data_IF_605489971775
#
_entry.id   IF_605489971775
#
_cell.length_a   1.000
_cell.length_b   1.000
_cell.length_c   1.000
_cell.angle_alpha   90.00
_cell.angle_beta   90.00
_cell.angle_gamma   90.00
#
_symmetry.space_group_name_H-M   'P 1'
#
loop_
_entity.id
_entity.type
_entity.pdbx_description
1 polymer ?
#
# COMPACT_ATOMS: atom_id res chain seq x y z
N UNK A 1 14.14 2.17 3.69
CA UNK A 1 14.45 3.06 5.19
C UNK A 1 14.78 4.52 5.10
N UNK A 2 15.05 5.08 4.20
CA UNK A 2 15.97 6.06 3.92
C UNK A 2 15.14 7.55 3.43
N UNK A 3 14.27 7.55 4.94
CA UNK A 3 13.43 8.93 4.83
C UNK A 3 13.06 9.24 6.40
N UNK A 4 13.97 8.90 7.36
CA UNK A 4 13.46 9.72 8.73
C UNK A 4 15.01 10.36 8.82
N UNK A 5 14.47 11.96 8.96
CA UNK A 5 15.46 12.93 9.02
C UNK A 5 15.59 14.26 7.59
N UNK A 6 14.48 13.99 6.73
CA UNK A 6 14.24 15.25 5.85
C UNK A 6 13.29 16.05 6.76
N UNK A 7 13.61 16.91 6.85
CA UNK A 7 12.94 18.26 7.59
C UNK A 7 12.43 19.41 6.68
N UNK A 8 11.36 18.62 5.52
CA UNK A 8 10.84 19.44 4.02
C UNK A 8 10.37 18.77 3.60
N UNK A 9 9.87 17.92 3.47
CA UNK A 9 9.04 16.76 2.79
C UNK A 9 8.01 17.41 2.13
N UNK A 10 7.30 17.57 0.98
CA UNK A 10 6.21 18.20 0.72
C UNK A 10 4.92 17.05 1.07
N UNK A 11 3.91 17.78 0.52
CA UNK A 11 2.81 17.03 1.71
C UNK A 11 2.23 15.73 0.27
N UNK A 12 2.36 15.91 -0.99
CA UNK A 12 2.30 15.22 -1.97
C UNK A 12 3.23 13.90 -1.63
N UNK A 13 4.81 14.32 -1.42
CA UNK A 13 6.02 13.65 -1.56
C UNK A 13 5.64 12.65 0.07
N UNK A 14 5.14 12.82 1.27
CA UNK A 14 4.91 12.44 2.16
C UNK A 14 3.56 11.32 2.56
N UNK A 15 2.66 12.03 1.80
CA UNK A 15 1.54 11.10 1.21
C UNK A 15 1.97 9.78 -0.18
N UNK A 16 2.70 10.21 -0.79
CA UNK A 16 3.12 8.88 -1.47
C UNK A 16 4.20 7.73 -0.78
N UNK A 17 4.93 7.90 0.35
CA UNK A 17 5.47 7.46 1.26
C UNK A 17 4.44 6.86 2.22
N UNK A 18 3.38 6.98 2.80
CA UNK A 18 2.27 6.81 3.37
C UNK A 18 1.71 5.56 3.03
N UNK A 19 1.02 6.25 1.68
CA UNK A 19 0.53 5.56 0.48
C UNK A 19 1.20 3.87 0.28
N UNK A 20 2.33 3.91 0.05
CA UNK A 20 3.60 3.27 -0.26
C UNK A 20 3.67 2.23 0.83
N UNK A 21 3.79 2.63 2.05
CA UNK A 21 3.99 1.59 3.03
C UNK A 21 3.11 0.59 3.05
N UNK A 22 1.70 1.34 3.25
CA UNK A 22 0.44 1.13 3.39
C UNK A 22 0.12 -0.20 2.47
N UNK A 23 0.52 -0.38 1.42
CA UNK A 23 0.41 -1.31 0.42
C UNK A 23 1.26 -2.32 0.48
N UNK A 24 2.68 -1.94 1.01
CA UNK A 24 3.73 -3.01 1.20
C UNK A 24 3.31 -3.60 2.74
N UNK A 25 2.94 -2.96 3.77
CA UNK A 25 2.26 -3.55 5.05
C UNK A 25 1.25 -4.86 4.58
N UNK A 26 0.39 -4.49 3.68
CA UNK A 26 -0.87 -5.04 3.05
C UNK A 26 -0.34 -6.42 2.65
N UNK A 27 0.41 -6.44 1.46
CA UNK A 27 1.51 -7.34 0.96
C UNK A 27 2.09 -8.27 1.70
N UNK A 28 2.91 -7.69 2.87
CA UNK A 28 3.86 -8.45 4.00
C UNK A 28 2.46 -9.43 4.82
N UNK A 29 1.47 -8.58 5.14
CA UNK A 29 0.54 -8.79 6.35
C UNK A 29 -0.16 -10.53 5.37
N UNK A 30 -0.41 -10.34 4.26
CA UNK A 30 -1.32 -11.34 3.28
C UNK A 30 -0.38 -12.10 3.20
N UNK A 31 1.08 -12.27 2.90
CA UNK A 31 2.32 -13.31 2.40
C UNK A 31 2.97 -13.99 3.69
N UNK A 32 2.80 -13.20 5.07
CA UNK A 32 3.24 -13.82 6.04
C UNK A 32 2.02 -14.76 6.11
N UNK A 33 0.64 -14.24 6.68
CA UNK A 33 -0.38 -15.53 7.08
C UNK A 33 -0.67 -16.51 5.75
N UNK A 34 -0.05 -16.21 5.16
CA UNK A 34 -0.15 -17.67 3.86
C UNK A 34 0.97 -18.18 3.88
N UNK A 35 2.11 -18.41 4.42
CA UNK A 35 3.30 -18.66 5.26
C UNK A 35 2.87 -19.85 6.32
N UNK A 36 2.39 -18.96 7.35
CA UNK A 36 2.33 -19.34 8.67
C UNK A 36 0.98 -20.43 8.54
N UNK A 37 -0.33 -20.36 7.52
CA UNK A 37 -1.13 -21.22 7.44
C UNK A 37 -0.46 -22.44 6.03
N UNK A 38 0.63 -22.59 5.94
CA UNK A 38 1.44 -23.62 5.57
C UNK A 38 0.76 -23.87 4.02
N UNK A 39 0.62 -22.57 3.22
CA UNK A 39 0.50 -22.35 2.15
C UNK A 39 1.43 -22.84 1.34
N UNK A 40 1.13 -23.37 0.15
CA UNK A 40 2.65 -24.11 -0.99
C UNK A 40 3.06 -22.60 -1.87
N UNK A 41 4.25 -22.94 -2.66
CA UNK A 41 5.08 -21.37 -2.95
C UNK A 41 4.15 -20.68 -4.00
N UNK A 42 3.35 -21.51 -4.73
CA UNK A 42 2.13 -21.23 -6.13
C UNK A 42 0.98 -20.02 -5.08
N UNK A 43 0.56 -20.75 -4.20
CA UNK A 43 -0.24 -20.09 -3.70
C UNK A 43 -0.06 -18.72 -2.44
N UNK A 44 0.92 -18.89 -2.36
CA UNK A 44 1.65 -17.49 -1.54
C UNK A 44 2.10 -16.61 -2.95
N UNK A 45 2.40 -17.02 -3.85
CA UNK A 45 2.61 -16.38 -4.99
C UNK A 45 1.36 -15.44 -5.81
N UNK A 46 0.54 -16.32 -5.63
CA UNK A 46 -1.04 -15.80 -6.25
C UNK A 46 -1.61 -14.99 -5.12
N UNK A 47 -1.17 -15.02 -3.60
CA UNK A 47 -1.84 -14.13 -2.93
C UNK A 47 -0.53 -12.88 -2.52
N UNK A 48 1.01 -13.38 -2.99
CA UNK A 48 1.39 -11.59 -2.95
C UNK A 48 0.76 -10.67 -4.42
N UNK A 49 0.37 -11.43 -5.35
CA UNK A 49 0.26 -10.91 -6.95
C UNK A 49 -1.53 -10.26 -6.08
N UNK A 50 -2.48 -10.74 -5.57
CA UNK A 50 -3.80 -10.43 -5.16
C UNK A 50 -3.57 -9.22 -4.27
N UNK A 51 -2.93 -8.81 -3.13
CA UNK A 51 -2.33 -8.16 -2.63
C UNK A 51 -1.47 -6.67 -3.02
N UNK A 52 -0.83 -7.20 -4.17
CA UNK A 52 -0.10 -6.04 -5.05
C UNK A 52 -1.32 -5.57 -6.05
N UNK A 53 -2.41 -6.09 -6.79
CA UNK A 53 -3.14 -5.22 -7.01
C UNK A 53 -4.57 -5.06 -6.39
N UNK A 54 -4.47 -5.14 -4.81
CA UNK A 54 -6.13 -4.74 -3.78
C UNK A 54 -5.22 -3.44 -3.66
N UNK A 55 -3.66 -3.26 -3.25
CA UNK A 55 -2.58 -2.15 -2.75
C UNK A 55 -2.74 -0.95 -4.09
N UNK A 56 -2.84 -1.57 -4.96
CA UNK A 56 -2.67 -0.51 -6.41
C UNK A 56 -4.23 0.26 -6.45
N UNK A 57 -5.56 -0.93 -6.24
CA UNK A 57 -6.16 -0.37 -6.38
C UNK A 57 -6.91 0.58 -5.24
N UNK A 58 -6.02 0.79 -3.98
CA UNK A 58 -6.48 1.64 -3.00
C UNK A 58 -6.14 2.58 -3.13
N UNK A 59 -4.39 2.80 -3.77
CA UNK A 59 -4.15 3.94 -4.42
C UNK A 59 -4.81 4.97 -5.25
N UNK A 60 -5.43 4.01 -5.90
CA UNK A 60 -6.40 4.81 -7.53
C UNK A 60 -7.96 4.95 -6.62
N UNK A 61 -8.32 4.04 -5.92
CA UNK A 61 -9.53 5.22 -4.89
C UNK A 61 -9.05 6.16 -4.06
N UNK A 62 -7.73 6.20 -3.75
CA UNK A 62 -7.56 7.64 -2.74
C UNK A 62 -7.46 8.85 -3.59
N UNK A 63 -6.61 8.73 -4.84
CA UNK A 63 -6.73 9.72 -5.42
C UNK A 63 -7.92 10.14 -6.27
N UNK A 64 -8.91 9.43 -6.48
CA UNK A 64 -10.03 10.03 -6.69
C UNK A 64 -10.83 10.36 -5.52
N UNK A 65 -10.60 10.12 -4.29
CA UNK A 65 -11.25 10.81 -3.06
C UNK A 65 -10.59 12.26 -2.91
N UNK A 66 -9.60 12.01 -3.10
CA UNK A 66 -8.46 13.77 -2.62
C UNK A 66 -9.08 14.04 -3.60
N UNK A 67 -9.04 14.11 -4.96
CA UNK A 67 -9.78 14.60 -6.27
C UNK A 67 -11.01 14.92 -6.19
N UNK A 68 -12.09 14.31 -5.39
CA UNK A 68 -13.12 14.47 -5.62
C UNK A 68 -13.80 15.36 -3.81
N UNK A 69 -12.58 15.03 -3.00
CA UNK A 69 -13.23 16.12 -1.34
C UNK A 69 -12.89 17.70 -1.67
N UNK A 70 -12.82 17.99 -2.95
CA UNK A 70 -12.03 19.06 -3.10
C UNK A 70 -13.54 20.43 -3.76
N UNK A 71 -14.52 19.88 -3.47
CA UNK A 71 -15.99 20.30 -3.52
C UNK A 71 -17.14 20.44 -2.24
N UNK A 72 -16.08 19.97 -1.16
CA UNK A 72 -17.36 20.37 0.03
C UNK A 72 -16.19 21.03 1.33
N UNK A 73 -16.51 22.16 1.77
CA UNK A 73 -15.58 22.64 2.65
C UNK A 73 -15.55 22.16 4.04
#
# INVERSE_FOLDING_TARGET
LSSEGLQDVGLEQLEFIHVHKTAALLEGSVVLGAILGGGSEEEVERLRKFARCIGLLFQVVDDILDVTKSSQE
#
